data_IF_699331358886
#
_entry.id   IF_699331358886
#
_cell.length_a   1.000
_cell.length_b   1.000
_cell.length_c   1.000
_cell.angle_alpha   90.00
_cell.angle_beta   90.00
_cell.angle_gamma   90.00
#
_symmetry.space_group_name_H-M   'P 1'
#
loop_
_entity.id
_entity.type
_entity.pdbx_description
1 polymer ?
#
# COMPACT_ATOMS: atom_id res chain seq x y z
N UNK A 1 61.19 -6.04 13.59
CA UNK A 1 60.30 -5.72 13.01
C UNK A 1 58.51 -5.66 13.60
N UNK A 2 58.29 -6.72 14.42
CA UNK A 2 57.19 -6.96 15.36
C UNK A 2 56.94 -5.60 15.98
N UNK A 3 57.30 -4.27 16.10
CA UNK A 3 57.69 -3.64 17.23
C UNK A 3 56.18 -2.37 16.56
N UNK A 4 56.53 -2.36 15.67
CA UNK A 4 55.84 -1.34 14.62
C UNK A 4 54.76 -1.67 14.34
N UNK A 5 53.97 -3.13 13.95
CA UNK A 5 53.21 -3.41 14.01
C UNK A 5 51.78 -3.06 15.40
N UNK A 6 52.48 -3.22 16.70
CA UNK A 6 52.15 -3.09 17.41
C UNK A 6 52.02 -1.46 18.20
N UNK A 7 53.15 -0.59 17.31
CA UNK A 7 53.12 0.78 17.98
C UNK A 7 51.57 1.89 16.78
N UNK A 8 51.30 2.37 18.28
CA UNK A 8 49.76 3.21 18.02
C UNK A 8 48.77 2.16 17.62
N UNK A 9 49.02 1.24 18.39
CA UNK A 9 47.41 -0.11 17.56
C UNK A 9 46.06 0.83 18.66
N UNK A 10 46.34 1.56 19.68
CA UNK A 10 44.93 2.40 20.36
C UNK A 10 43.98 2.92 18.83
N UNK A 11 45.19 3.79 18.28
CA UNK A 11 44.90 4.66 17.12
C UNK A 11 44.36 3.44 15.88
N UNK A 12 44.79 2.92 15.95
CA UNK A 12 44.24 1.74 14.79
C UNK A 12 43.16 0.91 15.08
N UNK A 13 43.22 0.66 16.51
CA UNK A 13 41.85 0.38 16.87
C UNK A 13 40.38 1.61 16.76
N UNK A 14 40.81 2.85 17.25
CA UNK A 14 40.09 4.12 17.22
C UNK A 14 39.45 4.21 15.66
N UNK A 15 40.71 4.09 14.46
CA UNK A 15 40.14 4.44 13.31
C UNK A 15 39.39 2.95 12.85
N UNK A 16 39.55 2.12 13.04
CA UNK A 16 38.85 0.74 12.41
C UNK A 16 37.22 0.99 13.11
N UNK A 17 37.16 1.35 14.43
CA UNK A 17 35.97 1.56 15.07
C UNK A 17 35.07 2.63 14.63
N UNK A 18 35.71 3.94 14.16
CA UNK A 18 35.32 4.73 13.18
C UNK A 18 34.98 4.78 12.02
N UNK A 19 35.22 4.00 10.97
CA UNK A 19 35.16 3.27 9.74
C UNK A 19 33.76 2.41 10.27
N UNK A 20 33.84 1.60 10.71
CA UNK A 20 32.80 0.56 11.21
C UNK A 20 31.21 1.84 11.59
N UNK A 21 31.48 2.44 12.81
CA UNK A 21 30.67 3.54 12.70
C UNK A 21 29.62 4.49 11.61
N UNK A 22 30.59 4.99 10.61
CA UNK A 22 30.55 5.50 9.28
C UNK A 22 29.97 5.03 8.80
N UNK A 23 30.32 3.38 8.45
CA UNK A 23 29.59 2.10 8.03
C UNK A 23 28.32 2.28 8.13
N UNK A 24 27.96 1.94 9.25
CA UNK A 24 26.65 1.95 10.15
C UNK A 24 25.97 3.18 9.18
N UNK A 25 26.06 4.20 9.80
CA UNK A 25 25.43 5.15 9.73
C UNK A 25 25.23 6.00 7.84
N UNK A 26 26.11 5.44 7.05
CA UNK A 26 25.93 5.30 5.59
C UNK A 26 25.03 4.53 4.99
N UNK A 27 25.04 3.09 5.92
CA UNK A 27 23.86 2.12 4.95
C UNK A 27 22.64 2.38 5.86
N UNK A 28 22.07 3.10 6.71
CA UNK A 28 21.40 3.69 7.80
C UNK A 28 20.68 5.01 6.50
N UNK A 29 21.61 5.34 5.85
CA UNK A 29 21.23 6.72 5.22
C UNK A 29 20.44 6.51 4.17
N UNK A 30 21.52 5.39 3.49
CA UNK A 30 20.82 4.92 2.28
C UNK A 30 19.49 3.90 2.19
N UNK A 31 19.21 3.67 2.83
CA UNK A 31 17.82 2.57 3.74
C UNK A 31 16.81 3.58 3.67
N UNK A 32 17.04 5.12 3.95
CA UNK A 32 16.23 5.92 4.32
C UNK A 32 14.42 5.75 3.85
N UNK A 33 13.40 6.12 5.27
CA UNK A 33 12.51 5.98 4.57
C UNK A 33 11.85 7.16 3.71
N UNK A 34 11.07 6.72 2.66
CA UNK A 34 10.87 7.51 1.29
C UNK A 34 9.40 7.14 1.05
N UNK A 35 8.98 7.58 -0.05
CA UNK A 35 7.74 7.14 -0.39
C UNK A 35 7.56 6.77 -1.90
N UNK A 36 6.77 5.73 -2.02
CA UNK A 36 6.33 5.73 -3.47
C UNK A 36 4.82 5.57 -4.61
N UNK A 37 4.82 6.23 -5.22
CA UNK A 37 3.31 5.80 -6.24
C UNK A 37 3.02 4.71 -6.60
N UNK A 38 1.92 4.36 -6.16
CA UNK A 38 1.37 2.58 -6.78
C UNK A 38 0.37 3.08 -7.73
N UNK A 39 0.31 3.41 -9.03
CA UNK A 39 -0.98 3.76 -9.86
C UNK A 39 -1.60 2.31 -10.24
N UNK A 40 -3.06 2.30 -10.41
CA UNK A 40 -3.75 1.29 -10.58
C UNK A 40 -4.31 -0.02 -10.02
N UNK A 41 -4.35 0.58 -8.60
CA UNK A 41 -4.92 0.02 -7.78
C UNK A 41 -6.24 -0.84 -7.90
N UNK A 42 -6.99 -1.83 -8.54
CA UNK A 42 -8.46 -1.96 -8.79
C UNK A 42 -9.01 -1.97 -7.28
N UNK A 43 -10.10 -1.41 -7.36
CA UNK A 43 -10.91 -2.05 -6.35
C UNK A 43 -12.15 -2.51 -6.59
N UNK A 44 -12.03 -3.83 -5.34
CA UNK A 44 -12.88 -4.81 -5.90
C UNK A 44 -14.21 -4.42 -4.80
N UNK A 45 -15.30 -4.65 -5.35
CA UNK A 45 -16.54 -4.57 -4.37
C UNK A 45 -16.91 -5.83 -4.01
N UNK A 46 -17.04 -6.25 -2.66
CA UNK A 46 -17.79 -7.25 -2.02
C UNK A 46 -18.78 -6.92 -1.57
N UNK A 47 -19.60 -8.23 -0.92
CA UNK A 47 -21.09 -8.07 -0.70
C UNK A 47 -22.15 -7.54 -1.41
N UNK A 48 -21.97 -7.48 -2.75
CA UNK A 48 -22.83 -7.49 -3.37
C UNK A 48 -24.62 -7.65 -3.48
N UNK A 49 -24.23 -8.88 -3.31
CA UNK A 49 -25.41 -9.64 -3.24
C UNK A 49 -26.62 -9.14 -2.11
N UNK A 50 -26.53 -8.63 -0.91
CA UNK A 50 -27.23 -7.99 -0.03
C UNK A 50 -28.14 -7.15 -1.17
N UNK A 51 -27.80 -6.41 -2.56
CA UNK A 51 -28.06 -6.13 -3.67
C UNK A 51 -28.98 -6.31 -4.41
N UNK A 52 -28.27 -7.56 -4.90
CA UNK A 52 -28.73 -8.11 -5.79
C UNK A 52 -30.25 -8.91 -5.61
N UNK A 53 -30.17 -9.42 -3.76
CA UNK A 53 -31.53 -9.95 -3.14
C UNK A 53 -32.14 -9.21 -3.11
N UNK A 54 -32.28 -7.90 -3.55
CA UNK A 54 -33.40 -6.54 -3.81
C UNK A 54 -33.87 -6.30 -5.31
N UNK A 55 -33.47 -7.23 -6.01
CA UNK A 55 -33.62 -7.16 -7.11
C UNK A 55 -33.04 -5.49 -8.17
N UNK A 56 -31.77 -4.55 -7.48
CA UNK A 56 -30.87 -4.11 -7.58
C UNK A 56 -29.38 -4.31 -8.02
N UNK A 57 -29.10 -3.74 -9.23
CA UNK A 57 -27.81 -4.07 -9.86
C UNK A 57 -26.73 -2.98 -9.41
N UNK A 58 -25.94 -3.43 -9.04
CA UNK A 58 -24.92 -2.71 -8.47
C UNK A 58 -23.80 -2.56 -9.93
N UNK A 59 -23.81 -0.76 -10.46
CA UNK A 59 -22.82 -0.60 -11.94
C UNK A 59 -21.63 0.63 -11.28
N UNK A 60 -20.44 -0.16 -10.56
CA UNK A 60 -19.63 1.01 -10.78
C UNK A 60 -19.20 1.91 -12.04
N UNK A 61 -19.20 3.36 -11.50
CA UNK A 61 -19.11 4.45 -12.27
C UNK A 61 -17.61 4.38 -13.27
N UNK A 62 -17.23 4.10 -14.38
CA UNK A 62 -15.90 4.36 -14.79
C UNK A 62 -15.02 5.44 -14.12
N UNK A 63 -13.64 4.85 -14.18
CA UNK A 63 -12.31 5.60 -13.36
C UNK A 63 -12.55 5.70 -12.16
N UNK A 64 -13.88 5.51 -11.15
CA UNK A 64 -14.12 5.18 -9.76
C UNK A 64 -13.55 4.04 -9.00
N UNK A 65 -13.21 3.19 -10.00
CA UNK A 65 -12.67 2.02 -9.62
C UNK A 65 -11.53 1.58 -9.46
N UNK A 66 -10.32 2.61 -9.62
CA UNK A 66 -9.35 2.78 -9.29
C UNK A 66 -8.58 3.77 -8.41
N UNK A 67 -7.71 3.43 -7.97
CA UNK A 67 -7.36 3.79 -6.28
C UNK A 67 -5.81 3.79 -6.79
N UNK A 68 -4.78 5.28 -6.76
CA UNK A 68 -3.70 5.51 -6.58
C UNK A 68 -3.13 5.33 -5.41
N UNK A 69 -1.99 5.03 -4.81
CA UNK A 69 -1.87 4.56 -3.25
C UNK A 69 0.04 5.71 -3.13
N UNK A 70 0.07 6.01 -2.13
CA UNK A 70 1.30 6.25 -1.78
C UNK A 70 1.28 5.58 -0.48
N UNK A 71 2.75 4.83 -0.41
CA UNK A 71 3.57 4.36 0.45
C UNK A 71 4.53 4.26 1.19
N UNK A 72 4.44 4.91 2.43
CA UNK A 72 5.89 4.99 3.21
C UNK A 72 6.69 4.26 3.74
N UNK A 73 7.73 3.79 3.45
CA UNK A 73 8.29 2.57 3.14
C UNK A 73 9.92 3.40 3.52
N UNK A 74 10.94 1.80 3.71
CA UNK A 74 11.97 1.89 3.23
C UNK A 74 12.48 1.91 1.79
N UNK A 75 13.56 2.52 1.27
CA UNK A 75 13.71 2.50 0.33
C UNK A 75 13.88 1.20 -0.32
N UNK A 76 14.69 0.11 0.39
CA UNK A 76 15.00 -0.90 -0.37
C UNK A 76 13.23 -1.93 -0.13
N UNK A 77 12.68 -1.57 0.51
CA UNK A 77 11.21 -2.33 -0.01
C UNK A 77 10.22 -1.46 -0.49
N UNK A 78 10.25 -0.34 -1.08
CA UNK A 78 9.78 0.50 -2.10
C UNK A 78 10.17 0.12 -3.45
N UNK A 79 11.27 -0.53 -3.45
CA UNK A 79 11.76 -0.65 -4.63
C UNK A 79 11.01 -2.44 -4.93
N UNK A 80 10.79 -2.94 -4.22
CA UNK A 80 9.82 -4.49 -4.22
C UNK A 80 8.58 -4.52 -4.59
N UNK A 81 7.97 -3.01 -3.97
CA UNK A 81 6.71 -3.17 -4.02
C UNK A 81 6.17 -3.00 -5.24
N UNK A 82 4.57 -3.71 -5.70
CA UNK A 82 4.09 -4.03 -6.75
C UNK A 82 2.25 -3.11 -6.41
N UNK A 83 1.43 -3.14 -7.81
CA UNK A 83 0.27 -3.28 -7.41
C UNK A 83 -0.58 -3.82 -7.41
N UNK A 84 -0.03 -4.73 -7.68
CA UNK A 84 -0.39 -6.77 -7.45
C UNK A 84 -0.09 -6.45 -5.57
N UNK A 85 0.64 -6.20 -5.05
CA UNK A 85 1.25 -6.26 -3.72
C UNK A 85 -0.28 -5.69 -2.72
N UNK A 86 -1.75 -5.30 -2.82
CA UNK A 86 -2.59 -3.78 -2.26
C UNK A 86 -3.72 -5.32 -2.67
N UNK A 87 -4.54 -4.89 -1.87
CA UNK A 87 -6.24 -5.12 -2.11
C UNK A 87 -6.55 -4.14 -1.94
N UNK A 88 -7.74 -3.41 -2.44
CA UNK A 88 -8.64 -2.25 -2.27
C UNK A 88 -9.98 -3.13 -2.60
N UNK A 89 -10.58 -3.04 -1.57
CA UNK A 89 -12.02 -3.13 -1.19
C UNK A 89 -12.93 -2.15 -1.13
N UNK A 90 -14.30 -2.24 -1.43
CA UNK A 90 -15.40 -1.77 -1.15
C UNK A 90 -16.69 -2.83 -1.00
N UNK A 91 -16.68 -2.71 0.52
CA UNK A 91 -18.13 -3.46 0.95
C UNK A 91 -18.85 -2.86 1.09
N UNK A 92 -19.79 -3.61 -0.22
CA UNK A 92 -21.76 -2.48 -0.25
C UNK A 92 -22.38 -2.82 1.03
N UNK A 93 -22.35 -3.71 1.73
CA UNK A 93 -22.89 -4.30 3.05
C UNK A 93 -22.93 -3.11 3.89
N UNK A 94 -21.40 -2.79 4.45
CA UNK A 94 -20.69 -2.24 5.78
C UNK A 94 -20.64 -0.43 5.59
N UNK A 95 -20.13 -0.22 4.28
CA UNK A 95 -19.55 0.92 4.03
C UNK A 95 -20.52 1.55 2.83
N UNK A 96 -21.57 1.39 2.74
CA UNK A 96 -22.50 2.11 1.43
C UNK A 96 -22.78 3.10 2.44
N UNK A 97 -22.62 4.76 1.59
CA UNK A 97 -23.18 6.08 2.39
C UNK A 97 -24.17 6.33 1.38
N UNK A 98 -24.74 7.37 1.79
CA UNK A 98 -26.05 8.15 1.45
C UNK A 98 -25.90 8.34 0.31
N UNK A 99 -24.83 8.82 -0.71
CA UNK A 99 -24.63 9.72 -1.79
C UNK A 99 -24.38 8.05 -3.04
N UNK A 100 -24.77 6.95 -2.47
CA UNK A 100 -24.30 6.22 -3.33
C UNK A 100 -22.39 5.99 -3.80
N UNK A 101 -21.84 6.32 -2.23
CA UNK A 101 -20.43 5.93 -2.29
C UNK A 101 -20.52 4.63 -1.23
N UNK A 102 -19.26 4.56 -1.68
CA UNK A 102 -18.71 2.99 -1.16
C UNK A 102 -17.27 3.19 -0.51
N UNK A 103 -16.92 2.94 1.26
CA UNK A 103 -16.08 3.43 1.28
C UNK A 103 -14.93 2.22 1.15
N UNK A 104 -13.40 2.73 0.02
CA UNK A 104 -12.53 2.14 -0.08
C UNK A 104 -11.46 2.04 1.18
N UNK A 105 -11.25 0.10 1.42
CA UNK A 105 -10.68 -0.17 2.26
C UNK A 105 -9.27 -0.83 1.64
N UNK A 106 -7.96 -0.24 1.53
CA UNK A 106 -6.58 -0.84 1.46
C UNK A 106 -5.99 -1.40 2.44
N UNK A 107 -5.30 -2.52 1.64
CA UNK A 107 -4.71 -3.81 2.78
C UNK A 107 -3.30 -4.01 1.79
N UNK A 108 -2.48 -4.21 2.91
CA UNK A 108 -1.02 -4.88 2.20
C UNK A 108 -1.26 -6.45 2.28
N UNK A 109 -1.22 -7.18 0.77
CA UNK A 109 -1.42 -8.21 1.12
C UNK A 109 0.02 -9.56 0.27
N UNK A 110 0.91 -8.43 -0.05
CA UNK A 110 2.00 -8.83 -0.47
C UNK A 110 3.10 -10.01 0.49
N UNK A 111 3.81 -10.88 0.19
CA UNK A 111 5.05 -11.48 0.75
C UNK A 111 5.97 -10.73 2.09
N UNK A 112 5.82 -9.62 2.57
CA UNK A 112 7.18 -9.17 2.90
C UNK A 112 6.32 -8.66 4.24
N UNK A 113 6.47 -8.99 5.46
CA UNK A 113 5.89 -8.34 6.99
C UNK A 113 5.05 -6.86 6.72
N UNK A 114 3.91 -6.94 7.50
CA UNK A 114 3.67 -5.69 7.15
C UNK A 114 3.64 -4.48 8.17
N UNK A 115 4.98 -5.15 9.13
CA UNK A 115 5.63 -3.77 9.26
C UNK A 115 6.51 -3.02 8.86
N UNK A 116 6.95 -3.76 7.58
CA UNK A 116 7.98 -3.06 6.89
C UNK A 116 6.94 -1.77 6.20
N UNK A 117 6.00 -1.70 5.82
CA UNK A 117 5.20 -0.75 5.20
C UNK A 117 4.77 0.41 6.48
N UNK A 118 5.46 1.56 6.42
CA UNK A 118 5.02 2.75 7.66
C UNK A 118 3.70 3.45 7.74
N UNK A 119 3.46 3.35 6.73
CA UNK A 119 2.53 4.47 5.92
C UNK A 119 1.70 4.44 4.71
N UNK A 120 0.18 3.78 4.26
CA UNK A 120 -0.55 3.85 2.84
C UNK A 120 -1.67 5.08 3.22
N UNK A 121 -1.17 6.11 2.05
CA UNK A 121 -1.69 7.07 1.45
C UNK A 121 -3.19 6.76 0.39
N UNK A 122 -4.04 7.27 0.20
CA UNK A 122 -4.91 7.00 -0.83
C UNK A 122 -5.31 8.24 -1.75
N UNK A 123 -5.36 8.57 -3.04
CA UNK A 123 -6.05 9.68 -3.44
C UNK A 123 -7.24 9.94 -3.21
N UNK A 124 -8.16 8.40 -3.46
CA UNK A 124 -9.74 8.37 -2.83
C UNK A 124 -9.95 7.57 -1.98
N UNK A 125 -11.20 8.46 -1.13
CA UNK A 125 -11.55 7.00 -0.13
C UNK A 125 -12.72 6.47 -0.09
N UNK A 126 -13.48 7.03 -1.77
CA UNK A 126 -14.74 5.93 -1.88
C UNK A 126 -14.56 5.95 -3.56
N UNK A 127 -15.81 4.95 -3.60
CA UNK A 127 -15.79 4.88 -5.02
C UNK A 127 -17.62 5.00 -5.32
N UNK A 128 -17.90 5.33 -6.21
CA UNK A 128 -18.82 6.01 -6.70
C UNK A 128 -19.76 4.60 -7.43
N UNK A 129 -20.46 4.35 -6.82
CA UNK A 129 -21.34 3.12 -7.79
C UNK A 129 -22.98 3.82 -7.78
N UNK A 130 -23.28 3.39 -8.94
CA UNK A 130 -25.04 3.24 -9.27
C UNK A 130 -25.99 2.03 -9.35
N UNK A 131 -26.69 2.83 -8.49
CA UNK A 131 -27.87 1.49 -8.11
C UNK A 131 -29.17 1.42 -9.10
N UNK A 132 -29.06 0.41 -9.82
CA UNK A 132 -30.12 0.07 -10.72
C UNK A 132 -31.30 -0.71 -10.37
N UNK A 133 -32.38 -0.60 -10.04
CA UNK A 133 -33.84 -1.61 -10.18
C UNK A 133 -33.23 -2.47 -11.19
N UNK A 134 -33.74 -3.70 -11.72
CA UNK A 134 -33.97 -4.40 -12.43
C UNK A 134 -35.32 -4.39 -13.22
N UNK A 135 -35.61 -3.55 -14.14
CA UNK A 135 -37.50 -3.36 -14.70
C UNK A 135 -37.37 -5.10 -15.31
N UNK A 136 -37.98 -5.87 -14.80
CA UNK A 136 -38.19 -7.08 -15.68
C UNK A 136 -39.55 -6.46 -16.43
N UNK A 137 -39.00 -5.83 -17.66
CA UNK A 137 -40.40 -5.67 -18.66
C UNK A 137 -40.71 -6.84 -19.33
N UNK A 138 -41.89 -8.14 -18.77
CA UNK A 138 -42.66 -8.70 -19.43
C UNK A 138 -43.39 -8.47 -20.30
N UNK A 139 -42.83 -8.85 -21.92
CA UNK A 139 -43.28 -8.28 -23.25
C UNK A 139 -44.67 -9.36 -22.98
N UNK A 140 -45.75 -9.05 -23.35
CA UNK A 140 -46.59 -10.30 -23.60
C UNK A 140 -47.06 -10.21 -24.86
#
# INVERSE_FOLDING_TARGET
MKAKIFDNLLFKILALLMAVLLWVVVVNIDDAVSYKKISGVKVNLINTDVLTSQDQTIRVEEGTDIVNLTVYARSSVLKSLKAEDFSATADVKKDLLYDNMVKIGVSYVGSLPSSSIQKIEQDRSNVLVSIEKQVTEQFK
#
